data_IF_958159203229
#
_entry.id   IF_958159203229
#
_cell.length_a   1.000
_cell.length_b   1.000
_cell.length_c   1.000
_cell.angle_alpha   90.00
_cell.angle_beta   90.00
_cell.angle_gamma   90.00
#
_symmetry.space_group_name_H-M   'P 1'
#
loop_
_entity.id
_entity.type
_entity.pdbx_description
1 polymer ?
#
# COMPACT_ATOMS: atom_id res chain seq x y z
N UNK A 1 7.80 -14.06 -4.53
CA UNK A 1 8.87 -13.65 -5.40
C UNK A 1 9.13 -12.61 -5.51
N UNK A 2 10.61 -12.38 -5.34
CA UNK A 2 11.00 -10.57 -5.28
C UNK A 2 12.55 -11.27 -5.79
N UNK A 3 13.19 -9.92 -6.31
CA UNK A 3 14.34 -9.84 -5.84
C UNK A 3 14.83 -9.25 -4.25
N UNK A 4 16.06 -9.05 -4.14
CA UNK A 4 17.05 -8.71 -2.67
C UNK A 4 15.94 -7.51 -2.45
N UNK A 5 16.05 -6.64 -2.84
CA UNK A 5 15.87 -5.23 -2.90
C UNK A 5 14.49 -5.36 -2.32
N UNK A 6 13.48 -5.65 -2.22
CA UNK A 6 12.26 -5.36 -1.79
C UNK A 6 12.39 -5.90 -0.45
N UNK A 7 12.97 -6.80 0.24
CA UNK A 7 13.27 -7.46 1.55
C UNK A 7 13.97 -6.00 2.59
N UNK A 8 12.60 -5.27 3.10
CA UNK A 8 13.15 -4.12 3.94
C UNK A 8 12.99 -4.52 5.48
N UNK A 9 13.07 -3.70 6.38
CA UNK A 9 13.30 -3.44 7.53
C UNK A 9 11.93 -3.29 8.57
N UNK A 10 11.79 -2.23 7.42
CA UNK A 10 10.26 -1.05 7.78
C UNK A 10 9.72 -0.85 6.44
N UNK A 11 8.36 -1.33 6.24
CA UNK A 11 7.13 -0.87 5.16
C UNK A 11 7.13 0.56 4.96
N UNK A 12 6.83 1.25 3.47
CA UNK A 12 6.08 2.42 3.44
C UNK A 12 7.31 3.04 2.96
N UNK A 13 8.62 3.04 2.26
CA UNK A 13 9.68 3.51 1.55
C UNK A 13 8.54 3.25 -0.08
N UNK A 14 8.57 2.74 -0.21
CA UNK A 14 7.23 2.22 -1.28
C UNK A 14 5.82 2.88 -1.64
N UNK A 15 5.18 4.01 -2.19
CA UNK A 15 4.22 4.24 -1.63
C UNK A 15 2.92 3.09 -1.40
N UNK A 16 2.18 3.40 -0.80
CA UNK A 16 1.10 2.61 -0.20
C UNK A 16 0.30 2.70 -1.50
N UNK A 17 -0.23 1.84 -2.30
CA UNK A 17 -1.61 1.86 -2.97
C UNK A 17 -2.95 1.57 -2.42
N UNK A 18 -3.86 2.34 -2.50
CA UNK A 18 -5.05 2.40 -1.53
C UNK A 18 -6.14 3.00 -2.66
N UNK A 19 -6.61 1.38 -2.95
CA UNK A 19 -7.71 1.36 -3.77
C UNK A 19 -9.42 2.76 -3.65
N UNK A 20 -9.36 3.34 -4.86
CA UNK A 20 -10.89 4.18 -3.95
C UNK A 20 -11.87 3.90 -5.14
N UNK A 21 -13.06 4.07 -4.48
CA UNK A 21 -14.29 4.29 -5.57
C UNK A 21 -14.11 5.88 -6.16
N UNK A 22 -14.48 6.10 -7.53
CA UNK A 22 -14.53 7.49 -7.91
C UNK A 22 -15.12 9.00 -7.50
N UNK A 23 -16.35 8.24 -6.99
CA UNK A 23 -17.68 8.82 -5.95
C UNK A 23 -17.07 9.48 -4.63
N UNK A 24 -16.86 10.54 -4.63
CA UNK A 24 -16.28 11.01 -3.75
C UNK A 24 -14.93 11.13 -3.24
N UNK A 25 -13.94 11.70 -4.40
CA UNK A 25 -12.65 10.68 -3.94
C UNK A 25 -11.91 11.83 -3.24
N UNK A 26 -12.33 13.21 -3.36
CA UNK A 26 -11.62 14.16 -2.64
C UNK A 26 -11.88 14.27 -0.69
N UNK A 27 -13.07 13.99 -0.61
CA UNK A 27 -13.25 13.54 0.63
C UNK A 27 -13.09 11.82 1.35
N UNK A 28 -12.75 10.94 0.55
CA UNK A 28 -12.13 9.91 0.54
C UNK A 28 -10.58 10.17 1.26
N UNK A 29 -9.95 10.63 0.24
CA UNK A 29 -8.53 11.61 0.06
C UNK A 29 -8.27 12.45 1.67
N UNK A 30 -9.29 13.25 1.88
CA UNK A 30 -8.99 13.68 2.87
C UNK A 30 -9.20 12.76 4.49
N UNK A 31 -10.49 11.67 4.50
CA UNK A 31 -9.98 10.50 5.58
C UNK A 31 -8.93 9.80 5.48
N UNK A 32 -8.11 9.50 4.18
CA UNK A 32 -6.86 9.29 4.50
C UNK A 32 -5.96 9.55 4.72
N UNK A 33 -5.58 11.01 4.94
CA UNK A 33 -4.65 11.23 5.04
C UNK A 33 -5.11 11.90 6.85
N UNK A 34 -6.18 11.85 7.44
CA UNK A 34 -6.54 11.79 8.41
C UNK A 34 -6.26 11.05 9.50
N UNK A 35 -6.76 9.23 8.46
CA UNK A 35 -6.09 8.19 9.59
C UNK A 35 -4.52 8.00 9.77
N UNK A 36 -4.28 8.30 8.69
CA UNK A 36 -2.27 8.73 8.28
C UNK A 36 -2.00 9.54 9.49
N UNK A 37 -2.79 10.69 9.62
CA UNK A 37 -2.04 11.94 10.80
C UNK A 37 -2.54 11.51 11.97
N UNK A 38 -3.76 10.56 12.69
CA UNK A 38 -3.82 9.68 13.58
C UNK A 38 -2.38 8.85 14.11
N UNK A 39 -2.17 8.18 13.55
CA UNK A 39 -0.97 7.19 13.29
C UNK A 39 0.51 7.91 13.11
N UNK A 40 0.59 9.17 13.34
CA UNK A 40 1.65 9.91 13.26
C UNK A 40 2.49 9.80 11.84
N UNK A 41 1.62 9.74 10.79
CA UNK A 41 2.03 9.01 9.27
C UNK A 41 1.58 11.13 8.54
N UNK A 42 2.77 10.92 7.31
CA UNK A 42 2.75 12.45 7.09
C UNK A 42 3.16 12.08 5.46
N UNK A 43 2.77 12.43 4.38
CA UNK A 43 3.43 12.95 3.15
C UNK A 43 2.12 12.37 1.83
N UNK A 44 2.59 12.73 0.77
CA UNK A 44 2.03 13.05 -0.36
C UNK A 44 0.95 12.39 -0.76
N UNK A 45 -0.25 12.33 -0.59
CA UNK A 45 -0.83 11.06 -1.36
C UNK A 45 -1.00 11.85 -2.84
N UNK A 46 -1.23 10.91 -3.93
CA UNK A 46 -0.90 11.14 -5.30
C UNK A 46 -2.10 10.50 -5.72
N UNK A 47 -2.65 10.74 -6.98
CA UNK A 47 -4.08 10.01 -7.85
C UNK A 47 -2.85 9.57 -8.70
N UNK A 48 -3.17 7.87 -8.86
CA UNK A 48 -2.59 7.24 -10.13
C UNK A 48 -2.32 7.42 -10.96
N UNK A 49 -1.69 8.21 -12.20
CA UNK A 49 -1.48 8.09 -13.10
C UNK A 49 -0.96 7.18 -14.13
N UNK A 50 -1.45 6.80 -15.42
CA UNK A 50 -0.46 6.37 -16.71
C UNK A 50 -0.55 6.98 -17.54
N UNK A 51 0.56 7.26 -18.16
CA UNK A 51 0.34 8.50 -19.76
C UNK A 51 -0.08 9.33 -19.49
N UNK A 52 -0.14 9.84 -18.04
CA UNK A 52 -0.91 11.73 -18.25
C UNK A 52 -2.62 11.08 -17.95
N UNK A 53 -2.83 9.84 -17.98
CA UNK A 53 -4.14 9.85 -17.84
C UNK A 53 -4.67 8.61 -16.61
N UNK A 54 -5.72 9.67 -15.58
CA UNK A 54 -6.08 8.72 -13.90
C UNK A 54 -6.00 7.06 -14.45
N UNK A 55 -5.17 6.83 -13.49
CA UNK A 55 -5.45 4.77 -13.59
C UNK A 55 -6.62 4.30 -13.35
N UNK A 56 -7.38 3.83 -14.06
CA UNK A 56 -8.28 2.53 -13.46
C UNK A 56 -8.39 0.97 -13.65
N UNK A 57 -8.65 0.98 -12.37
CA UNK A 57 -8.27 -0.38 -12.14
C UNK A 57 -9.39 -1.35 -13.10
N UNK A 58 -9.02 -2.98 -13.27
CA UNK A 58 -10.22 -3.40 -13.58
C UNK A 58 -11.32 -3.77 -12.96
N UNK A 59 -11.46 -3.40 -11.74
CA UNK A 59 -13.00 -3.18 -10.80
C UNK A 59 -13.47 -1.62 -11.37
N UNK A 60 -12.66 -0.97 -11.94
CA UNK A 60 -13.32 0.91 -12.05
C UNK A 60 -13.09 1.69 -11.12
N UNK A 61 -11.80 1.24 -10.65
CA UNK A 61 -11.55 2.35 -9.06
C UNK A 61 -10.20 2.94 -9.55
N UNK A 62 -10.29 3.89 -8.81
CA UNK A 62 -8.86 5.04 -8.83
C UNK A 62 -7.98 4.23 -7.94
N UNK A 63 -6.79 4.60 -8.29
CA UNK A 63 -5.50 4.51 -6.71
C UNK A 63 -4.53 5.77 -5.91
N UNK A 64 -4.88 5.99 -5.02
CA UNK A 64 -4.05 6.63 -4.10
C UNK A 64 -3.11 6.37 -3.62
N UNK A 65 -1.83 6.69 -4.42
CA UNK A 65 -0.32 6.24 -3.87
C UNK A 65 -0.19 7.39 -2.90
N UNK A 66 0.27 6.48 -1.06
CA UNK A 66 0.04 6.96 -0.27
C UNK A 66 1.57 7.21 0.01
N UNK A 67 2.41 8.41 0.59
CA UNK A 67 4.03 8.07 -0.13
C UNK A 67 4.20 8.57 1.47
N UNK A 68 3.80 7.52 2.76
CA UNK A 68 4.04 7.97 4.05
C UNK A 68 5.59 7.94 4.73
N UNK A 69 6.48 7.59 3.90
CA UNK A 69 8.04 7.20 4.00
C UNK A 69 8.26 5.82 4.62
N UNK A 70 7.50 5.88 5.64
CA UNK A 70 7.66 4.50 6.75
C UNK A 70 6.27 4.20 7.60
N UNK A 71 6.38 3.07 7.74
CA UNK A 71 4.42 2.09 8.13
C UNK A 71 4.98 1.22 9.83
N UNK A 72 4.99 2.05 10.73
CA UNK A 72 5.68 1.23 12.22
C UNK A 72 4.88 0.52 12.27
N UNK A 73 3.27 1.06 12.17
CA UNK A 73 2.54 0.19 12.57
C UNK A 73 1.04 0.16 11.26
N UNK A 74 1.70 -0.98 10.47
CA UNK A 74 0.86 -0.99 9.02
C UNK A 74 -0.35 -1.94 9.65
N UNK A 75 -0.50 -2.70 10.51
CA UNK A 75 -1.87 -3.50 10.85
C UNK A 75 -2.65 -1.96 10.87
N UNK A 76 -2.32 -1.47 12.18
CA UNK A 76 -2.94 -0.17 12.59
C UNK A 76 -3.67 0.76 11.47
N UNK A 77 -2.58 1.38 10.31
CA UNK A 77 -3.03 1.22 9.34
C UNK A 77 -4.10 1.00 7.88
N UNK A 78 -4.12 -0.46 8.05
CA UNK A 78 -4.83 -1.65 7.21
C UNK A 78 -6.48 -1.32 8.07
N UNK A 79 -6.39 -0.89 9.21
CA UNK A 79 -8.03 -0.88 10.11
C UNK A 79 -8.27 0.06 9.72
N UNK A 80 -7.39 1.45 9.73
CA UNK A 80 -7.86 2.58 9.89
C UNK A 80 -8.51 2.78 8.75
N UNK A 81 -8.01 2.27 7.32
CA UNK A 81 -8.39 2.65 6.03
C UNK A 81 -9.78 1.43 5.43
N UNK A 82 -9.26 0.50 5.72
CA UNK A 82 -10.59 -0.59 5.75
C UNK A 82 -11.93 0.13 6.30
N UNK A 83 -12.32 0.86 7.14
CA UNK A 83 -12.90 1.59 7.94
C UNK A 83 -13.65 2.98 6.87
N UNK A 84 -12.89 3.44 5.83
CA UNK A 84 -13.03 4.53 5.29
C UNK A 84 -14.29 4.45 4.27
N UNK A 85 -15.36 4.39 4.14
CA UNK A 85 -16.12 4.80 3.43
C UNK A 85 -15.32 5.26 1.89
N UNK A 86 -15.44 4.44 1.10
CA UNK A 86 -14.87 5.08 -0.34
C UNK A 86 -13.57 4.13 -0.89
N UNK A 87 -12.93 3.31 0.06
CA UNK A 87 -11.94 2.73 0.04
C UNK A 87 -12.31 1.20 0.05
N UNK A 88 -11.68 0.78 -1.25
CA UNK A 88 -12.19 -0.56 -1.51
C UNK A 88 -11.35 -1.52 -1.10
N UNK A 89 -10.06 -1.18 -1.03
CA UNK A 89 -8.93 -1.94 -0.67
C UNK A 89 -7.53 -1.53 -0.46
N UNK A 90 -6.68 -1.85 0.14
CA UNK A 90 -4.89 -1.05 -0.01
C UNK A 90 -4.10 -2.18 -0.18
N UNK A 91 -2.65 -1.74 -0.71
CA UNK A 91 -1.63 -2.91 -0.55
C UNK A 91 -0.55 -3.23 0.38
N UNK A 92 -0.99 -4.01 1.19
CA UNK A 92 -0.64 -4.07 2.83
C UNK A 92 -1.27 -5.75 2.97
N UNK A 93 -0.41 -6.33 2.28
CA UNK A 93 -1.05 -8.10 2.42
C UNK A 93 -0.70 -8.64 3.91
N UNK A 94 -1.00 -8.13 4.93
CA UNK A 94 -0.82 -8.16 6.23
C UNK A 94 -1.14 -10.14 6.62
N UNK A 95 0.18 -11.06 7.06
CA UNK A 95 -0.38 -12.29 6.95
C UNK A 95 -0.84 -13.39 6.54
N UNK A 96 -0.72 -12.51 5.03
CA UNK A 96 -1.26 -13.41 3.72
C UNK A 96 0.33 -14.35 3.08
N UNK A 97 1.13 -13.78 3.02
CA UNK A 97 2.53 -14.67 2.75
C UNK A 97 3.14 -15.54 3.56
N UNK A 98 3.16 -17.45 3.01
CA UNK A 98 3.41 -18.23 4.25
C UNK A 98 5.13 -18.29 4.09
N UNK A 99 5.35 -17.65 2.91
CA UNK A 99 7.14 -18.32 2.50
C UNK A 99 7.35 -16.93 1.41
N UNK A 100 8.44 -16.17 1.45
CA UNK A 100 9.08 -15.41 0.41
C UNK A 100 10.32 -15.82 -0.16
N UNK A 101 10.69 -16.45 -1.83
CA UNK A 101 11.25 -16.44 -2.32
C UNK A 101 12.03 -15.53 -2.83
N UNK A 102 13.34 -15.13 -2.26
CA UNK A 102 14.13 -13.91 -2.47
C UNK A 102 15.35 -14.05 -3.41
N UNK A 103 15.32 -13.52 -4.72
CA UNK A 103 16.61 -13.59 -6.20
C UNK A 103 17.30 -12.57 -5.22
N UNK A 104 18.75 -12.90 -5.32
CA UNK A 104 19.85 -12.01 -5.08
C UNK A 104 20.73 -12.37 -5.41
N UNK A 105 22.24 -11.15 -5.53
CA UNK A 105 23.74 -11.79 -6.10
C UNK A 105 24.72 -12.99 -5.87
N UNK A 106 23.98 -13.73 -4.55
CA UNK A 106 24.55 -14.20 -3.66
C UNK A 106 23.94 -16.08 -3.84
N UNK A 107 22.53 -15.79 -4.97
CA UNK A 107 21.95 -16.62 -5.17
C UNK A 107 20.19 -16.53 -4.26
N UNK A 108 19.64 -17.41 -4.38
CA UNK A 108 18.08 -17.90 -3.85
C UNK A 108 18.14 -17.98 -2.49
N UNK A 109 17.48 -16.69 -1.64
CA UNK A 109 17.20 -17.29 -0.01
C UNK A 109 15.20 -17.68 -0.23
N UNK A 110 15.09 -18.52 0.64
CA UNK A 110 13.73 -18.54 1.01
C UNK A 110 13.32 -18.08 2.38
N UNK A 111 12.41 -17.32 2.69
CA UNK A 111 12.49 -17.23 4.59
C UNK A 111 10.87 -17.81 4.43
N UNK A 112 10.03 -18.27 5.06
CA UNK A 112 9.04 -19.07 5.76
C UNK A 112 9.17 -20.52 5.24
N UNK A 113 8.10 -20.86 5.08
CA UNK A 113 7.89 -22.54 4.80
C UNK A 113 7.13 -22.59 3.34
N UNK A 114 7.78 -23.15 2.36
CA UNK A 114 6.61 -23.97 1.04
C UNK A 114 6.52 -24.85 1.33
N UNK A 115 5.25 -25.40 1.41
CA UNK A 115 4.59 -26.45 1.27
C UNK A 115 4.73 -27.41 -0.25
#
# INVERSE_FOLDING_TARGET
VADASKSVATLGAFPLPVEVVPFGLGATRRHIERAGAELGLSGPITLRERQGQTFVTDGGHYILDCAFGALPDAEGLADALATIPGVVDHGLFLGMASAAILAGPQGVTILGAID
#
